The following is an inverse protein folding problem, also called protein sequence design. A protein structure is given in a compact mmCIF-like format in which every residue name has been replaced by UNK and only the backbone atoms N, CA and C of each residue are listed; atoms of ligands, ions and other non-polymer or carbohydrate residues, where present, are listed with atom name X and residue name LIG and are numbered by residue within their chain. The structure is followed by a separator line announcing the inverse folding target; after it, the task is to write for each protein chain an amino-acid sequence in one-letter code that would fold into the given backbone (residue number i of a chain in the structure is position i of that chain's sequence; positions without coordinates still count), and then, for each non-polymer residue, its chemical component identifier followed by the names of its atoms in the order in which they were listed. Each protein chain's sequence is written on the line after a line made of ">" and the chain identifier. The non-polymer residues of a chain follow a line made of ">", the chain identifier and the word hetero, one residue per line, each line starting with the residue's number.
data_IF_950302239661
#
_entry.id   IF_950302239661
#
_cell.length_a   1.000
_cell.length_b   1.000
_cell.length_c   1.000
_cell.angle_alpha   90.00
_cell.angle_beta   90.00
_cell.angle_gamma   90.00
#
_symmetry.space_group_name_H-M   'P 1'
#
loop_
_entity.id
_entity.type
_entity.pdbx_description
1 polymer ?
#
# COMPACT_ATOMS: atom_id res chain seq x y z
N UNK A 1 -9.03 13.89 4.58
CA UNK A 1 -9.47 15.09 4.94
C UNK A 1 -8.26 15.51 6.44
N UNK A 2 -8.47 16.79 6.42
CA UNK A 2 -7.98 17.04 7.90
C UNK A 2 -8.43 16.85 10.01
N UNK A 3 -7.59 15.88 10.60
CA UNK A 3 -8.47 15.31 11.35
C UNK A 3 -8.68 16.88 12.77
N UNK A 4 -9.09 16.98 12.99
CA UNK A 4 -9.55 17.88 14.50
C UNK A 4 -8.58 17.56 15.27
N UNK A 5 -8.27 18.82 16.39
CA UNK A 5 -7.36 18.88 17.53
C UNK A 5 -7.07 17.68 18.56
N UNK A 6 -8.38 17.03 18.62
CA UNK A 6 -8.77 16.14 19.59
C UNK A 6 -7.98 14.65 19.09
N UNK A 7 -8.16 14.70 17.68
CA UNK A 7 -8.00 13.27 16.91
C UNK A 7 -6.25 13.43 16.03
N UNK A 8 -5.84 13.91 16.04
CA UNK A 8 -4.23 14.43 15.35
C UNK A 8 -3.56 13.81 16.02
N UNK A 9 -2.72 13.11 15.83
CA UNK A 9 -1.64 12.36 15.73
C UNK A 9 -0.57 13.18 16.95
N UNK A 10 -0.51 13.15 18.43
CA UNK A 10 0.01 13.50 19.33
C UNK A 10 1.39 13.74 19.03
N UNK A 11 1.95 15.28 18.99
CA UNK A 11 3.19 16.25 18.44
C UNK A 11 2.96 16.71 17.38
N UNK A 12 2.20 16.48 16.69
CA UNK A 12 1.84 17.20 15.16
C UNK A 12 0.85 18.67 15.40
N UNK A 13 1.50 19.41 14.05
CA UNK A 13 0.53 20.62 14.05
C UNK A 13 -0.56 20.17 13.48
N UNK A 14 -0.30 19.39 12.91
CA UNK A 14 -1.88 18.61 12.16
C UNK A 14 -1.64 17.45 10.92
N UNK A 15 -2.74 16.86 11.12
CA UNK A 15 -2.56 15.32 10.80
C UNK A 15 -3.85 15.41 9.32
N UNK A 16 -3.09 15.32 8.37
CA UNK A 16 -4.19 14.34 7.01
C UNK A 16 -4.37 13.31 7.08
N UNK A 17 -5.91 12.55 6.85
CA UNK A 17 -5.74 11.09 6.69
C UNK A 17 -6.44 11.07 4.76
N UNK A 18 -6.21 9.81 4.38
CA UNK A 18 -7.18 9.18 3.35
C UNK A 18 -8.01 8.44 4.11
N UNK A 19 -9.25 8.47 3.40
CA UNK A 19 -9.98 7.35 4.13
C UNK A 19 -10.93 6.90 2.63
N UNK A 20 -11.38 5.77 2.38
CA UNK A 20 -12.09 4.52 1.59
C UNK A 20 -13.14 4.63 1.88
N UNK A 21 -14.42 4.85 1.01
CA UNK A 21 -16.11 4.23 1.82
C UNK A 21 -16.05 2.73 1.11
N UNK A 22 -16.03 1.58 2.14
CA UNK A 22 -15.99 0.69 1.66
C UNK A 22 -17.86 -0.01 1.50
N UNK A 23 -18.21 -1.46 1.31
CA UNK A 23 -19.42 -1.46 0.63
C UNK A 23 -19.99 -1.63 1.42
N UNK A 24 -20.21 -1.51 3.22
CA UNK A 24 -20.65 -1.36 4.45
C UNK A 24 -20.78 -0.05 4.88
N UNK A 25 -20.67 0.82 3.80
CA UNK A 25 -20.51 2.36 3.73
C UNK A 25 -19.79 2.74 5.39
N UNK A 26 -19.02 2.21 5.63
CA UNK A 26 -18.22 2.55 6.77
C UNK A 26 -16.66 2.94 5.98
N UNK A 27 -15.94 4.50 6.39
CA UNK A 27 -15.13 4.45 5.88
C UNK A 27 -13.41 4.32 6.88
N UNK A 28 -12.80 3.87 5.69
CA UNK A 28 -11.35 2.57 6.12
C UNK A 28 -10.42 3.78 6.00
N UNK A 29 -9.98 4.26 7.07
CA UNK A 29 -8.79 4.73 7.25
C UNK A 29 -7.64 4.04 6.09
N UNK A 30 -7.31 4.54 5.04
CA UNK A 30 -6.29 4.00 4.53
C UNK A 30 -4.61 4.68 4.50
N UNK A 31 -4.53 5.83 4.78
CA UNK A 31 -3.37 6.73 4.92
C UNK A 31 -3.60 7.47 5.80
N UNK A 32 -1.96 8.37 6.78
CA UNK A 32 -2.20 9.36 7.31
C UNK A 32 -0.74 10.15 6.85
N UNK A 33 -1.07 11.66 7.01
CA UNK A 33 0.41 12.35 7.12
C UNK A 33 0.19 13.44 7.60
N UNK A 34 1.83 12.90 8.34
CA UNK A 34 1.45 14.50 9.57
C UNK A 34 2.57 15.32 9.76
N UNK A 35 1.95 16.82 10.02
CA UNK A 35 3.12 18.19 10.02
C UNK A 35 3.71 18.27 11.51
N UNK A 36 4.71 17.29 11.45
CA UNK A 36 5.08 17.35 13.30
C UNK A 36 5.61 19.32 13.49
N UNK A 37 5.80 20.05 12.65
CA UNK A 37 6.42 21.00 12.43
C UNK A 37 7.87 20.54 13.04
N UNK A 38 8.46 21.88 14.11
CA UNK A 38 9.79 21.22 15.00
C UNK A 38 9.71 20.62 16.16
N UNK A 39 8.52 20.18 16.62
CA UNK A 39 8.54 19.35 17.90
C UNK A 39 9.28 18.24 18.30
N UNK A 40 9.15 17.34 17.15
CA UNK A 40 10.18 15.99 17.34
C UNK A 40 11.77 16.45 17.22
N UNK A 41 11.77 17.22 16.49
CA UNK A 41 13.23 17.81 16.29
C UNK A 41 13.53 18.51 17.51
N UNK A 42 13.10 19.25 18.20
CA UNK A 42 13.37 19.88 19.52
C UNK A 42 13.78 18.53 20.48
N UNK A 43 12.76 17.70 20.38
CA UNK A 43 12.41 16.54 21.29
C UNK A 43 14.01 15.57 21.48
N UNK A 44 14.51 15.58 20.26
CA UNK A 44 15.22 14.32 19.87
C UNK A 44 16.48 15.46 19.52
N UNK A 45 17.03 16.58 19.99
CA UNK A 45 17.56 18.19 19.53
C UNK A 45 18.65 17.49 18.04
N UNK A 46 17.57 17.39 16.63
CA UNK A 46 17.67 17.25 15.52
C UNK A 46 18.09 18.51 14.96
N UNK A 47 19.13 18.79 14.94
CA UNK A 47 19.95 20.10 14.34
C UNK A 47 19.90 20.27 12.65
N UNK A 48 20.04 21.26 12.30
CA UNK A 48 20.71 21.56 11.08
C UNK A 48 21.33 23.20 10.62
N UNK A 49 22.10 23.59 10.00
CA UNK A 49 22.85 24.60 9.72
C UNK A 49 22.44 24.88 8.94
N UNK A 50 21.38 26.06 8.65
CA UNK A 50 21.20 26.84 8.18
C UNK A 50 21.62 27.88 7.12
N UNK A 51 21.08 28.25 6.00
CA UNK A 51 22.16 29.06 4.87
C UNK A 51 22.46 30.41 5.90
N UNK A 52 22.33 30.79 6.59
CA UNK A 52 22.60 32.29 7.19
C UNK A 52 24.05 31.42 8.27
N UNK A 53 24.32 30.17 8.47
CA UNK A 53 25.15 29.86 9.05
C UNK A 53 24.52 29.34 10.54
N UNK A 54 23.54 29.33 11.20
CA UNK A 54 23.04 29.21 12.22
C UNK A 54 22.56 27.75 12.50
N UNK A 55 22.72 27.51 14.12
CA UNK A 55 22.31 25.85 13.66
C UNK A 55 20.52 25.95 14.43
N UNK A 56 19.62 25.49 13.72
CA UNK A 56 18.45 25.49 13.73
C UNK A 56 17.79 24.36 14.01
N UNK A 57 16.46 23.89 14.25
CA UNK A 57 16.03 22.16 14.49
C UNK A 57 15.31 22.53 12.78
N UNK A 58 15.29 20.82 12.72
CA UNK A 58 14.43 20.74 11.40
C UNK A 58 12.83 20.63 11.52
N UNK A 59 12.05 20.88 10.39
CA UNK A 59 11.15 20.75 10.40
C UNK A 59 10.64 19.07 9.55
N UNK A 60 9.35 18.52 10.56
CA UNK A 60 9.39 16.83 9.69
C UNK A 60 8.18 16.93 9.24
N UNK A 61 8.24 16.07 8.56
CA UNK A 61 6.66 15.55 8.03
C UNK A 61 7.20 13.67 8.53
N UNK A 62 5.53 12.77 8.46
CA UNK A 62 5.87 11.72 8.71
C UNK A 62 4.37 11.06 8.45
N UNK A 63 4.41 10.20 7.13
CA UNK A 63 3.62 9.64 6.84
C UNK A 63 3.54 8.13 6.46
N UNK A 64 2.56 7.33 6.37
CA UNK A 64 2.64 6.04 6.12
C UNK A 64 1.06 5.47 6.11
N UNK A 65 0.81 4.11 5.80
CA UNK A 65 0.40 2.95 5.46
C UNK A 65 0.46 1.98 6.12
N UNK A 66 -0.64 0.94 6.66
CA UNK A 66 -0.23 0.19 7.71
C UNK A 66 -1.26 -1.31 6.78
N UNK A 67 -0.61 -2.35 7.29
CA UNK A 67 -1.21 -3.79 6.92
C UNK A 67 -3.22 -3.59 7.14
N UNK A 68 -3.84 -2.74 7.67
CA UNK A 68 -4.84 -2.17 7.38
C UNK A 68 -5.65 -2.36 5.79
N UNK A 69 -4.28 -2.25 5.32
CA UNK A 69 -4.91 -2.00 3.68
C UNK A 69 -4.93 -3.48 2.91
N UNK A 70 -4.60 -4.54 3.46
CA UNK A 70 -4.67 -5.90 3.34
C UNK A 70 -6.59 -5.97 3.72
N UNK A 71 -6.55 -5.51 4.65
CA UNK A 71 -8.12 -5.60 4.97
C UNK A 71 -8.75 -4.79 3.92
N UNK A 72 -8.52 -3.78 3.66
CA UNK A 72 -9.49 -3.01 2.63
C UNK A 72 -9.31 -3.72 1.65
N UNK A 73 -8.39 -4.23 1.13
CA UNK A 73 -8.58 -5.15 -0.25
C UNK A 73 -9.22 -6.28 -0.36
N UNK A 74 -9.29 -7.22 0.75
CA UNK A 74 -9.96 -8.17 0.94
C UNK A 74 -11.73 -7.72 0.91
N UNK A 75 -12.12 -6.51 1.99
CA UNK A 75 -12.83 -5.88 1.98
C UNK A 75 -13.72 -5.44 0.33
N UNK A 76 -12.87 -5.10 -0.25
CA UNK A 76 -13.22 -4.24 -1.42
C UNK A 76 -13.31 -5.44 -2.85
N UNK A 77 -12.82 -6.53 -2.60
CA UNK A 77 -12.10 -7.61 -3.80
C UNK A 77 -12.69 -8.55 -3.37
N UNK A 78 -12.84 -9.13 -1.87
CA UNK A 78 -13.32 -10.28 -1.84
C UNK A 78 -14.70 -10.53 -1.52
N UNK A 79 -15.23 -11.83 -1.67
CA UNK A 79 -16.40 -12.20 -1.54
C UNK A 79 -16.67 -14.00 -0.76
N UNK A 80 -17.58 -14.45 -0.66
CA UNK A 80 -17.75 -15.45 -0.31
C UNK A 80 -16.88 -17.08 -0.73
N UNK A 81 -16.36 -16.87 -1.60
CA UNK A 81 -15.50 -17.73 -2.49
C UNK A 81 -14.08 -17.26 -2.54
N UNK A 82 -13.56 -16.59 -1.64
CA UNK A 82 -12.53 -15.94 -1.36
C UNK A 82 -12.06 -14.74 -2.09
N UNK A 83 -10.53 -14.25 -1.88
CA UNK A 83 -9.99 -12.96 -2.23
C UNK A 83 -9.76 -13.24 -4.27
N UNK A 84 -10.49 -11.93 -4.79
CA UNK A 84 -10.04 -11.65 -5.80
C UNK A 84 -9.16 -10.69 -6.42
N UNK A 85 -7.95 -11.39 -6.18
CA UNK A 85 -6.75 -10.28 -6.12
C UNK A 85 -6.63 -9.41 -7.84
N UNK A 86 -6.38 -8.34 -7.90
CA UNK A 86 -6.19 -7.33 -8.58
C UNK A 86 -5.30 -7.41 -9.77
N UNK A 87 -5.31 -7.69 -10.89
CA UNK A 87 -4.35 -8.10 -11.47
C UNK A 87 -2.77 -7.18 -11.50
N UNK A 88 -2.78 -6.04 -10.84
CA UNK A 88 -1.86 -5.05 -10.53
C UNK A 88 -1.01 -5.15 -9.29
N UNK A 89 -1.52 -5.85 -8.87
CA UNK A 89 -1.16 -6.24 -7.74
C UNK A 89 -1.13 -7.90 -7.29
N UNK A 90 -1.17 -8.60 -7.70
CA UNK A 90 -1.10 -9.99 -8.21
C UNK A 90 0.24 -10.11 -8.37
N UNK A 91 0.93 -10.67 -7.73
CA UNK A 91 2.28 -11.27 -8.01
C UNK A 91 2.67 -12.26 -8.99
N UNK A 92 1.72 -13.17 -9.10
CA UNK A 92 1.17 -13.69 -10.58
C UNK A 92 0.15 -13.51 -11.39
N UNK A 93 -0.09 -13.07 -11.81
CA UNK A 93 -1.14 -12.70 -12.75
C UNK A 93 -2.10 -13.73 -13.34
N UNK A 94 -1.27 -14.74 -13.89
CA UNK A 94 -1.87 -16.20 -15.11
C UNK A 94 -0.94 -17.16 -14.31
N UNK A 95 -1.96 -18.39 -14.59
CA UNK A 95 -1.07 -19.64 -13.85
C UNK A 95 -1.61 -20.62 -15.24
N UNK A 96 -0.45 -21.24 -15.89
CA UNK A 96 -1.08 -21.76 -16.56
C UNK A 96 -0.37 -23.40 -16.40
N UNK A 97 -1.95 -24.39 -15.87
CA UNK A 97 -1.83 -25.63 -15.93
C UNK A 97 -1.75 -26.83 -17.19
N UNK A 98 -0.43 -27.38 -17.49
CA UNK A 98 -1.20 -28.19 -18.76
C UNK A 98 -1.67 -29.68 -18.30
N UNK A 99 -2.22 -30.26 -18.94
CA UNK A 99 -2.82 -31.42 -18.53
C UNK A 99 -2.67 -32.71 -19.45
N UNK A 100 -2.06 -33.46 -19.54
CA UNK A 100 -2.01 -34.80 -19.84
C UNK A 100 -2.66 -35.61 -19.56
N UNK A 101 -2.06 -37.09 -20.40
CA UNK A 101 -2.81 -38.35 -20.45
C UNK A 101 -1.98 -39.33 -20.91
N UNK A 102 -0.98 -39.14 -21.96
CA UNK A 102 -0.07 -39.71 -22.56
C UNK A 102 1.59 -39.03 -23.00
N UNK A 103 2.13 -39.32 -23.36
CA UNK A 103 3.56 -38.43 -23.46
C UNK A 103 3.63 -37.70 -24.94
N UNK A 104 3.13 -38.37 -25.69
CA UNK A 104 2.94 -37.51 -26.97
C UNK A 104 2.01 -36.17 -26.75
N UNK A 105 0.98 -36.71 -25.96
CA UNK A 105 0.08 -34.83 -25.36
C UNK A 105 1.01 -34.42 -24.41
N UNK A 106 1.77 -34.77 -23.97
CA UNK A 106 2.66 -33.90 -22.92
C UNK A 106 3.12 -33.04 -23.67
N UNK A 107 4.01 -33.29 -24.87
CA UNK A 107 5.05 -32.45 -25.47
C UNK A 107 4.10 -31.22 -26.20
N UNK A 108 2.90 -31.75 -26.61
CA UNK A 108 2.65 -30.75 -27.52
C UNK A 108 1.65 -29.90 -26.70
N UNK A 109 1.04 -30.11 -25.14
CA UNK A 109 0.55 -29.43 -24.46
C UNK A 109 1.65 -28.41 -23.49
N UNK A 110 2.93 -28.97 -23.45
CA UNK A 110 3.78 -28.09 -22.86
C UNK A 110 4.06 -27.16 -23.84
N UNK A 111 4.42 -27.58 -25.04
CA UNK A 111 4.47 -26.46 -26.00
C UNK A 111 3.52 -25.47 -26.15
N UNK A 112 2.59 -25.83 -26.52
CA UNK A 112 1.42 -24.76 -25.94
C UNK A 112 1.14 -24.03 -25.28
N UNK A 113 1.30 -24.28 -23.98
CA UNK A 113 1.47 -23.70 -22.29
C UNK A 113 2.47 -22.50 -22.73
N UNK A 114 3.59 -23.06 -22.90
CA UNK A 114 4.97 -22.28 -23.42
C UNK A 114 4.42 -20.89 -24.49
N UNK A 115 4.20 -21.14 -26.02
CA UNK A 115 4.16 -20.16 -26.46
C UNK A 115 3.05 -19.46 -25.87
N UNK A 116 1.76 -19.66 -25.42
CA UNK A 116 0.86 -18.26 -24.38
C UNK A 116 1.38 -17.74 -23.51
N UNK A 117 2.35 -18.44 -22.86
CA UNK A 117 3.18 -17.82 -21.58
C UNK A 117 4.65 -16.61 -22.17
N UNK A 118 4.87 -16.91 -23.11
CA UNK A 118 5.72 -15.91 -24.01
C UNK A 118 5.03 -14.67 -24.99
N UNK A 119 3.59 -15.23 -25.52
CA UNK A 119 2.53 -14.16 -25.68
C UNK A 119 2.24 -13.22 -24.64
N UNK A 120 1.98 -13.88 -23.33
CA UNK A 120 1.20 -12.48 -22.14
C UNK A 120 2.63 -11.75 -21.84
N UNK A 121 3.79 -12.05 -22.00
CA UNK A 121 5.19 -11.37 -21.70
C UNK A 121 5.42 -11.68 -20.15
#
# INVERSE_FOLDING_TARGET
>A
GQKTDAEKFAGALRTYCTEAMMQDNKALQAGTSHNLGQNFAKAFDLTFQNEAGQMDHAWNTSWGVSTRMIGGLVMTHGDDAGLRLPPRLAPIQMVIVPIWKTDEEKVATIEAAKRIADDLG
#
